data_IF_795259769499
#
_entry.id   IF_795259769499
#
_cell.length_a   1.000
_cell.length_b   1.000
_cell.length_c   1.000
_cell.angle_alpha   90.00
_cell.angle_beta   90.00
_cell.angle_gamma   90.00
#
_symmetry.space_group_name_H-M   'P 1'
#
loop_
_entity.id
_entity.type
_entity.pdbx_description
1 polymer ?
#
# COMPACT_ATOMS: atom_id res chain seq x y z
N UNK A 1 18.88 -17.17 13.40
CA UNK A 1 17.48 -16.99 13.69
C UNK A 1 17.24 -15.27 14.66
N UNK A 2 16.67 -14.77 14.20
CA UNK A 2 16.21 -13.47 14.69
C UNK A 2 15.70 -13.19 16.18
N UNK A 3 16.16 -12.30 16.73
CA UNK A 3 15.88 -12.50 17.93
C UNK A 3 14.49 -11.34 17.85
N UNK A 4 13.49 -12.15 18.53
CA UNK A 4 12.08 -11.80 18.15
C UNK A 4 11.74 -10.74 19.81
N UNK A 5 11.24 -9.78 19.88
CA UNK A 5 11.12 -9.17 20.83
C UNK A 5 10.04 -9.89 21.52
N UNK A 6 10.22 -10.35 22.91
CA UNK A 6 9.12 -10.94 23.89
C UNK A 6 7.37 -10.46 24.25
N UNK A 7 7.54 -9.73 23.85
CA UNK A 7 6.19 -8.67 23.45
C UNK A 7 5.46 -9.59 22.69
N UNK A 8 5.83 -10.01 21.90
CA UNK A 8 5.05 -10.56 20.44
C UNK A 8 5.07 -12.27 20.35
N UNK A 9 5.56 -13.04 20.87
CA UNK A 9 6.21 -14.30 21.39
C UNK A 9 4.49 -15.08 21.18
N UNK A 10 3.72 -14.93 21.98
CA UNK A 10 2.05 -15.60 21.94
C UNK A 10 1.16 -14.68 21.36
N UNK A 11 1.26 -13.96 20.46
CA UNK A 11 0.38 -12.65 19.48
C UNK A 11 0.44 -12.93 18.30
N UNK A 12 -0.53 -13.74 17.71
CA UNK A 12 -0.85 -14.13 16.01
C UNK A 12 -1.94 -12.94 15.52
N UNK A 13 -1.43 -12.74 13.97
CA UNK A 13 -2.19 -11.69 13.71
C UNK A 13 -3.29 -12.31 12.86
N UNK A 14 -4.44 -12.29 12.77
CA UNK A 14 -5.70 -13.12 11.93
C UNK A 14 -6.17 -12.30 10.61
N UNK A 15 -6.27 -12.17 9.83
CA UNK A 15 -6.67 -11.29 8.78
C UNK A 15 -8.38 -12.09 8.09
N UNK A 16 -9.38 -10.98 8.00
CA UNK A 16 -10.22 -11.40 7.44
C UNK A 16 -10.57 -10.49 6.18
N UNK A 17 -10.41 -11.45 4.85
CA UNK A 17 -10.49 -10.60 3.80
C UNK A 17 -11.79 -9.96 3.17
N UNK A 18 -12.84 -11.07 4.16
CA UNK A 18 -13.96 -10.25 3.46
C UNK A 18 -14.51 -9.37 4.01
N UNK A 19 -13.99 -8.82 5.02
CA UNK A 19 -14.21 -8.14 6.18
C UNK A 19 -13.20 -7.17 5.81
N UNK A 20 -12.26 -7.17 5.57
CA UNK A 20 -11.14 -6.28 6.01
C UNK A 20 -10.57 -6.56 6.90
N UNK A 21 -10.41 -7.00 7.80
CA UNK A 21 -10.15 -6.89 8.90
C UNK A 21 -9.13 -7.78 9.52
N UNK A 22 -8.37 -6.86 11.02
CA UNK A 22 -7.22 -7.55 11.41
C UNK A 22 -7.59 -7.83 12.71
N UNK A 23 -7.21 -9.03 13.40
CA UNK A 23 -7.41 -9.56 14.94
C UNK A 23 -6.28 -10.08 15.62
N UNK A 24 -6.25 -10.60 16.68
CA UNK A 24 -5.26 -11.01 16.94
C UNK A 24 -5.72 -12.37 17.58
N UNK A 25 -4.70 -12.87 18.65
CA UNK A 25 -5.45 -14.35 19.34
C UNK A 25 -6.08 -14.55 20.58
N UNK A 26 -5.81 -13.23 21.18
CA UNK A 26 -6.84 -12.47 22.05
C UNK A 26 -7.85 -11.43 21.44
N UNK A 27 -8.65 -11.34 20.18
CA UNK A 27 -9.51 -10.96 19.79
C UNK A 27 -9.68 -9.29 19.31
N UNK A 28 -8.45 -9.04 19.78
CA UNK A 28 -8.24 -7.34 19.77
C UNK A 28 -8.33 -7.44 18.45
N UNK A 29 -9.23 -5.68 17.85
CA UNK A 29 -8.91 -5.50 16.45
C UNK A 29 -8.11 -4.56 16.32
N UNK A 30 -7.54 -4.45 15.19
CA UNK A 30 -6.58 -3.71 14.49
C UNK A 30 -7.00 -2.29 13.63
N UNK A 31 -6.29 -1.90 13.64
CA UNK A 31 -6.11 -0.65 12.42
C UNK A 31 -5.05 -0.84 11.45
N UNK A 32 -5.61 -0.96 10.09
CA UNK A 32 -4.42 -0.84 9.60
C UNK A 32 -3.61 0.10 9.19
N UNK A 33 -2.69 0.19 8.99
CA UNK A 33 -1.43 1.26 8.76
C UNK A 33 -2.67 2.80 7.70
N UNK A 34 -2.95 1.87 6.52
CA UNK A 34 -3.61 2.88 5.50
C UNK A 34 -4.57 3.15 6.09
N UNK A 35 -5.45 2.80 6.78
CA UNK A 35 -6.61 3.77 7.31
C UNK A 35 -5.89 4.53 8.35
N UNK A 36 -5.70 3.98 9.21
CA UNK A 36 -4.36 5.16 9.79
C UNK A 36 -3.51 6.15 9.51
N UNK A 37 -3.02 6.12 8.30
CA UNK A 37 -2.70 7.52 7.58
C UNK A 37 -3.85 8.16 7.26
N UNK A 38 -4.88 7.75 6.45
CA UNK A 38 -6.02 8.45 5.49
C UNK A 38 -6.55 9.43 6.41
N UNK A 39 -6.63 8.74 8.23
CA UNK A 39 -6.84 9.98 9.25
C UNK A 39 -5.98 11.23 9.40
N UNK A 40 -5.10 11.29 8.66
CA UNK A 40 -4.06 12.65 8.26
C UNK A 40 -3.79 13.22 7.23
N UNK A 41 -4.89 12.53 6.35
CA UNK A 41 -5.19 13.28 5.03
C UNK A 41 -6.55 14.03 5.04
N UNK A 42 -6.92 15.25 4.65
CA UNK A 42 -7.99 16.12 4.44
C UNK A 42 -8.91 15.53 3.19
N UNK A 43 -10.42 15.30 4.49
CA UNK A 43 -11.22 14.24 3.89
C UNK A 43 -11.75 14.89 2.19
N UNK A 44 -11.76 14.10 1.33
CA UNK A 44 -12.26 14.92 -0.03
C UNK A 44 -13.98 14.97 0.17
N UNK A 45 -14.64 15.86 0.09
CA UNK A 45 -15.93 16.16 0.11
C UNK A 45 -16.61 15.75 -1.15
N UNK A 46 -16.90 14.45 -1.03
CA UNK A 46 -17.55 14.24 -2.41
C UNK A 46 -18.83 14.80 -3.01
N UNK A 47 -19.86 15.04 -2.14
CA UNK A 47 -21.57 15.62 -1.90
C UNK A 47 -20.87 17.00 -2.58
N UNK A 48 -20.05 18.00 -2.28
CA UNK A 48 -19.82 19.39 -2.89
C UNK A 48 -19.52 19.09 -3.91
N UNK A 49 -18.21 18.44 -4.42
CA UNK A 49 -18.14 17.91 -5.68
C UNK A 49 -18.37 17.26 -7.32
N UNK A 50 -19.43 16.25 -6.37
CA UNK A 50 -20.22 16.31 -7.40
C UNK A 50 -21.27 17.16 -8.16
N UNK A 51 -21.81 17.98 -7.01
CA UNK A 51 -22.48 18.75 -7.43
C UNK A 51 -22.29 19.96 -8.12
N UNK A 52 -21.19 20.36 -7.92
CA UNK A 52 -20.06 21.17 -8.76
C UNK A 52 -19.86 20.94 -10.22
N UNK A 53 -19.42 19.31 -9.79
CA UNK A 53 -18.92 18.74 -11.25
C UNK A 53 -19.75 18.54 -12.01
N UNK A 54 -21.01 18.16 -11.62
CA UNK A 54 -22.16 17.95 -12.40
C UNK A 54 -22.91 18.74 -13.56
N UNK A 55 -23.12 20.49 -12.77
CA UNK A 55 -23.17 21.61 -12.94
C UNK A 55 -22.19 21.73 -14.01
N UNK A 56 -20.69 21.40 -14.36
CA UNK A 56 -20.04 21.89 -14.88
C UNK A 56 -19.94 21.08 -16.57
N UNK A 57 -20.40 19.99 -16.05
CA UNK A 57 -20.52 19.05 -17.26
C UNK A 57 -21.67 18.67 -17.81
N UNK A 58 -22.68 19.20 -17.50
CA UNK A 58 -23.95 19.06 -17.95
C UNK A 58 -24.55 17.48 -17.60
N UNK A 59 -24.35 16.94 -16.88
CA UNK A 59 -24.76 15.40 -16.69
C UNK A 59 -25.19 15.49 -15.08
N UNK A 60 -26.44 14.44 -14.63
CA UNK A 60 -26.87 14.29 -13.43
C UNK A 60 -25.77 13.83 -12.38
N UNK A 61 -25.69 14.33 -10.87
CA UNK A 61 -24.86 13.43 -10.17
C UNK A 61 -24.87 12.28 -9.95
N UNK A 62 -25.95 11.53 -10.30
CA UNK A 62 -25.66 10.22 -10.36
C UNK A 62 -25.14 9.34 -11.42
N UNK A 63 -25.11 10.14 -12.36
CA UNK A 63 -24.24 9.43 -13.75
C UNK A 63 -23.01 9.89 -13.71
N UNK A 64 -22.76 11.34 -12.73
CA UNK A 64 -21.14 11.51 -12.47
C UNK A 64 -20.53 10.47 -11.48
N UNK A 65 -21.63 10.03 -10.25
CA UNK A 65 -21.18 9.34 -9.36
C UNK A 65 -20.57 8.15 -9.56
N UNK A 66 -21.66 7.63 -10.89
CA UNK A 66 -21.35 6.47 -11.47
C UNK A 66 -20.50 6.22 -12.22
N UNK A 67 -19.83 6.93 -13.07
CA UNK A 67 -18.40 7.16 -13.70
C UNK A 67 -17.28 7.27 -13.09
N UNK A 68 -17.29 7.63 -11.45
CA UNK A 68 -16.53 8.25 -10.71
C UNK A 68 -16.87 6.29 -10.00
N UNK A 69 -17.03 5.51 -9.31
CA UNK A 69 -17.19 4.49 -9.41
C UNK A 69 -16.76 3.31 -10.24
N UNK A 70 -17.01 3.42 -11.14
CA UNK A 70 -16.28 2.70 -12.66
C UNK A 70 -15.04 2.91 -13.01
N UNK A 71 -14.51 4.40 -12.82
CA UNK A 71 -12.96 4.51 -12.89
C UNK A 71 -12.06 4.20 -11.54
N UNK A 72 -13.27 3.84 -10.31
CA UNK A 72 -12.01 3.34 -9.13
C UNK A 72 -12.17 1.99 -8.97
N UNK A 73 -13.54 0.93 -10.04
CA UNK A 73 -13.19 0.08 -9.41
C UNK A 73 -12.76 -0.67 -10.97
N UNK A 74 -12.25 -0.44 -12.36
CA UNK A 74 -11.14 -0.47 -12.76
C UNK A 74 -9.66 -0.13 -12.40
N UNK A 75 -9.68 0.59 -11.70
CA UNK A 75 -8.05 0.89 -11.39
C UNK A 75 -7.72 0.18 -10.02
N UNK A 76 -8.94 -0.38 -9.18
CA UNK A 76 -8.67 -1.01 -8.30
C UNK A 76 -8.51 -2.69 -8.89
N UNK A 77 -9.40 -3.16 -9.28
CA UNK A 77 -9.19 -4.36 -10.56
C UNK A 77 -7.86 -4.08 -11.13
N UNK A 78 -7.39 -3.64 -11.95
CA UNK A 78 -5.94 -3.34 -12.42
C UNK A 78 -5.28 -3.76 -11.74
N UNK A 79 -4.82 -2.73 -10.69
CA UNK A 79 -4.19 -2.65 -9.56
C UNK A 79 -3.81 -3.97 -8.53
N UNK A 80 -4.68 -4.71 -8.30
CA UNK A 80 -5.02 -6.14 -7.91
C UNK A 80 -4.21 -7.04 -8.72
N UNK A 81 -4.96 -7.07 -9.88
CA UNK A 81 -4.43 -8.00 -10.84
C UNK A 81 -3.04 -7.83 -10.93
N UNK A 82 -1.74 -6.50 -11.20
CA UNK A 82 -0.25 -6.99 -11.12
C UNK A 82 0.09 -6.82 -9.46
N UNK A 83 -0.49 -6.88 -8.72
CA UNK A 83 -0.21 -7.19 -7.48
C UNK A 83 -0.31 -8.23 -6.90
N UNK A 84 -0.81 -8.69 -7.22
CA UNK A 84 -1.44 -10.55 -6.87
C UNK A 84 -0.26 -11.18 -7.62
N UNK A 85 -0.26 -11.04 -9.15
CA UNK A 85 0.61 -11.41 -10.69
C UNK A 85 1.99 -11.50 -9.76
N UNK A 86 2.33 -10.41 -9.05
CA UNK A 86 4.20 -10.30 -8.48
C UNK A 86 3.65 -11.27 -7.02
N UNK A 87 2.89 -11.12 -6.29
CA UNK A 87 2.86 -11.58 -5.29
C UNK A 87 2.65 -13.40 -5.27
N UNK A 88 1.85 -14.03 -6.09
CA UNK A 88 2.13 -15.11 -6.35
C UNK A 88 3.27 -15.74 -7.00
N UNK A 89 3.74 -15.03 -8.06
CA UNK A 89 4.91 -15.34 -8.57
C UNK A 89 5.84 -15.35 -7.63
N UNK A 90 5.83 -14.66 -6.17
CA UNK A 90 6.98 -14.82 -5.27
C UNK A 90 6.84 -15.83 -4.57
N UNK A 91 5.35 -15.74 -4.01
CA UNK A 91 4.78 -16.94 -3.04
C UNK A 91 5.12 -18.18 -4.12
N UNK A 92 4.73 -18.32 -4.87
CA UNK A 92 4.83 -19.82 -5.90
C UNK A 92 6.36 -20.17 -5.76
N UNK A 93 7.71 -19.41 -6.16
CA UNK A 93 8.57 -19.67 -6.12
C UNK A 93 9.08 -20.10 -4.36
N UNK A 94 8.91 -19.37 -3.39
CA UNK A 94 9.18 -19.61 -1.80
C UNK A 94 8.51 -21.17 -1.83
N UNK A 95 8.03 -21.89 -2.38
CA UNK A 95 7.43 -23.27 -1.83
C UNK A 95 6.21 -23.56 -0.89
N UNK A 96 5.63 -22.03 -0.52
CA UNK A 96 5.24 -21.59 1.30
C UNK A 96 4.08 -21.28 0.77
N UNK A 97 2.89 -21.58 -0.04
CA UNK A 97 1.55 -20.80 0.03
C UNK A 97 0.81 -21.87 0.67
N UNK A 98 1.08 -22.96 0.91
CA UNK A 98 0.36 -23.53 1.70
C UNK A 98 0.34 -24.09 3.47
N UNK A 99 1.68 -23.45 3.71
CA UNK A 99 2.07 -23.51 5.18
C UNK A 99 1.76 -22.16 5.95
N UNK A 100 1.33 -21.19 5.39
CA UNK A 100 0.26 -19.57 5.77
C UNK A 100 -0.98 -20.80 5.66
N UNK A 101 -0.94 -21.36 6.44
CA UNK A 101 -2.30 -22.19 6.38
C UNK A 101 -3.55 -21.55 6.91
N UNK A 102 -4.48 -21.04 6.62
CA UNK A 102 -6.01 -20.68 6.82
C UNK A 102 -5.89 -21.60 8.67
N UNK A 103 -5.83 -21.09 9.54
CA UNK A 103 -5.75 -21.58 10.74
C UNK A 103 -7.63 -21.31 11.26
N UNK A 104 -8.26 -22.25 10.45
CA UNK A 104 -9.76 -22.11 10.52
C UNK A 104 -10.01 -21.99 11.86
N UNK A 105 -10.57 -20.69 12.33
CA UNK A 105 -11.56 -19.83 13.09
C UNK A 105 -12.67 -20.65 13.13
N UNK A 106 -13.65 -20.62 14.40
CA UNK A 106 -15.12 -21.42 14.17
C UNK A 106 -15.97 -20.55 12.81
N UNK A 107 -15.47 -19.81 12.27
CA UNK A 107 -15.82 -18.96 11.56
C UNK A 107 -15.41 -19.36 9.70
N UNK A 108 -14.79 -19.80 9.74
CA UNK A 108 -13.91 -20.27 8.35
C UNK A 108 -13.65 -18.94 7.67
N UNK A 109 -13.22 -17.78 7.80
CA UNK A 109 -13.36 -16.78 7.69
C UNK A 109 -12.05 -15.79 7.64
N UNK A 110 -11.08 -16.42 8.96
CA UNK A 110 -10.06 -16.26 9.51
C UNK A 110 -8.91 -16.70 9.03
N UNK A 111 -7.79 -16.10 8.17
CA UNK A 111 -6.81 -16.70 7.68
C UNK A 111 -5.19 -16.03 8.71
N UNK A 112 -4.61 -16.74 9.30
CA UNK A 112 -3.07 -16.51 9.55
C UNK A 112 -2.52 -15.82 8.43
N UNK A 113 -2.24 -14.43 8.93
CA UNK A 113 -1.08 -13.77 7.71
C UNK A 113 0.22 -13.89 8.13
N UNK A 114 1.08 -14.54 7.49
CA UNK A 114 2.73 -14.65 6.85
C UNK A 114 3.17 -13.30 8.25
N UNK A 115 3.65 -13.72 9.38
CA UNK A 115 4.08 -12.44 9.87
C UNK A 115 5.68 -12.64 10.12
N UNK A 116 6.34 -11.33 10.69
CA UNK A 116 7.51 -11.49 10.93
C UNK A 116 8.27 -12.26 12.26
N UNK A 117 7.23 -12.27 12.89
CA UNK A 117 7.75 -13.78 13.97
C UNK A 117 7.46 -14.97 13.85
N UNK A 118 6.96 -15.34 12.44
CA UNK A 118 6.97 -16.41 12.31
C UNK A 118 7.55 -16.90 10.56
N UNK A 119 8.25 -15.67 10.04
CA UNK A 119 9.12 -16.15 8.99
C UNK A 119 10.05 -17.51 8.60
N UNK A 120 10.61 -17.40 9.74
CA UNK A 120 11.77 -18.44 9.06
C UNK A 120 11.01 -19.91 9.69
N UNK A 121 9.98 -19.89 10.17
CA UNK A 121 8.71 -21.07 10.61
C UNK A 121 8.49 -21.57 8.98
N UNK A 122 7.50 -20.44 8.69
CA UNK A 122 6.89 -20.60 7.86
C UNK A 122 7.06 -19.67 6.08
N UNK A 123 7.65 -19.39 5.77
CA UNK A 123 8.17 -18.79 4.36
C UNK A 123 9.67 -19.06 4.26
N UNK A 124 9.91 -19.48 2.99
CA UNK A 124 10.98 -19.59 2.00
C UNK A 124 11.23 -18.24 1.15
N UNK A 125 12.82 -17.86 1.49
CA UNK A 125 12.50 -16.75 0.44
C UNK A 125 12.64 -16.91 -0.81
N UNK A 126 12.43 -15.94 -1.75
CA UNK A 126 11.97 -15.85 -3.21
C UNK A 126 13.33 -16.44 -3.83
N UNK A 127 13.40 -17.74 -4.97
CA UNK A 127 13.82 -18.03 -5.86
C UNK A 127 14.01 -17.26 -7.58
N UNK A 128 15.04 -16.45 -7.66
CA UNK A 128 14.92 -15.66 -8.66
C UNK A 128 14.70 -15.79 -9.83
N UNK A 129 15.31 -17.07 -10.49
CA UNK A 129 14.91 -17.97 -11.70
C UNK A 129 13.45 -18.33 -12.13
N UNK A 130 12.83 -18.92 -10.94
CA UNK A 130 11.50 -19.33 -10.85
C UNK A 130 10.53 -18.42 -10.91
N UNK A 131 10.62 -16.86 -10.39
CA UNK A 131 10.32 -15.52 -10.01
C UNK A 131 10.42 -14.92 -12.02
N UNK A 132 11.32 -15.53 -12.13
CA UNK A 132 11.27 -14.39 -13.17
C UNK A 132 10.97 -15.06 -14.70
N UNK A 133 10.90 -16.64 -14.78
CA UNK A 133 10.02 -17.90 -15.27
C UNK A 133 8.51 -17.34 -14.92
N UNK A 134 8.22 -17.56 -13.71
CA UNK A 134 6.59 -17.01 -13.83
C UNK A 134 5.96 -15.82 -14.17
N UNK A 135 6.77 -15.02 -13.95
CA UNK A 135 6.08 -13.72 -14.15
C UNK A 135 6.64 -12.95 -15.95
N UNK A 136 6.99 -14.16 -16.41
CA UNK A 136 6.97 -13.83 -18.09
C UNK A 136 8.03 -13.12 -18.41
N UNK A 137 9.18 -12.85 -17.99
CA UNK A 137 10.14 -11.57 -17.88
C UNK A 137 9.69 -10.45 -17.95
N UNK A 138 8.76 -9.88 -17.11
CA UNK A 138 8.09 -8.64 -17.65
C UNK A 138 8.83 -7.85 -16.94
N UNK A 139 9.62 -7.59 -16.04
CA UNK A 139 9.97 -6.92 -15.09
C UNK A 139 11.14 -7.13 -14.95
N UNK A 140 12.32 -6.87 -15.69
CA UNK A 140 13.78 -6.72 -16.08
C UNK A 140 14.38 -5.90 -15.34
N UNK A 141 14.16 -4.67 -14.61
CA UNK A 141 14.30 -3.88 -13.16
C UNK A 141 14.13 -4.23 -11.53
N UNK A 142 13.35 -4.99 -11.93
CA UNK A 142 12.93 -5.70 -10.26
C UNK A 142 14.43 -6.97 -10.43
N UNK A 143 14.36 -7.64 -11.33
CA UNK A 143 14.96 -8.60 -11.47
C UNK A 143 16.49 -7.98 -10.78
N UNK A 144 16.95 -7.17 -11.59
CA UNK A 144 18.11 -6.23 -11.67
C UNK A 144 18.28 -6.33 -9.95
N UNK A 145 17.21 -5.89 -9.57
CA UNK A 145 17.20 -5.43 -8.00
C UNK A 145 17.03 -6.56 -6.81
N UNK A 146 17.03 -7.55 -7.58
CA UNK A 146 16.39 -9.13 -6.63
C UNK A 146 17.91 -9.25 -6.35
N UNK A 147 18.17 -9.57 -7.71
CA UNK A 147 19.67 -9.95 -7.88
C UNK A 147 20.48 -9.43 -7.13
N UNK A 148 20.90 -8.32 -7.46
CA UNK A 148 22.14 -7.42 -6.69
C UNK A 148 21.76 -7.96 -4.60
N UNK A 149 20.59 -7.55 -4.09
CA UNK A 149 20.60 -8.27 -2.82
C UNK A 149 20.37 -9.65 -2.42
N UNK A 150 19.71 -10.54 -3.26
CA UNK A 150 20.28 -11.94 -3.44
C UNK A 150 22.31 -12.49 -3.58
N UNK A 151 22.30 -11.86 -3.94
CA UNK A 151 23.88 -11.91 -3.79
C UNK A 151 24.67 -11.61 -3.09
N UNK A 152 24.35 -10.23 -2.97
CA UNK A 152 24.99 -9.63 -1.19
C UNK A 152 23.99 -10.28 0.41
N UNK A 153 23.64 -11.56 -0.01
CA UNK A 153 23.17 -12.05 1.47
C UNK A 153 21.88 -11.97 1.69
N UNK A 154 21.06 -10.95 1.04
CA UNK A 154 19.55 -10.87 1.87
C UNK A 154 18.83 -12.27 1.20
N UNK A 155 17.64 -11.90 1.99
CA UNK A 155 16.79 -12.84 1.78
C UNK A 155 15.38 -12.06 1.12
N UNK A 156 14.14 -12.26 -0.10
CA UNK A 156 13.26 -11.49 -0.33
C UNK A 156 11.78 -12.58 0.06
N UNK A 157 10.90 -11.78 0.61
CA UNK A 157 9.76 -12.49 1.25
C UNK A 157 8.91 -11.40 0.46
N UNK A 158 7.78 -11.58 0.59
CA UNK A 158 6.13 -11.14 0.28
C UNK A 158 5.05 -11.55 0.93
N UNK A 159 4.29 -10.37 1.25
CA UNK A 159 3.11 -10.36 1.62
C UNK A 159 3.38 -10.91 3.32
N UNK A 160 4.13 -10.08 4.21
CA UNK A 160 4.58 -10.44 5.37
C UNK A 160 3.94 -9.17 5.95
N UNK A 161 3.02 -9.87 7.02
CA UNK A 161 2.22 -9.15 8.21
C UNK A 161 2.93 -8.75 9.05
N UNK A 162 2.75 -7.30 9.38
CA UNK A 162 3.71 -6.83 10.62
C UNK A 162 2.81 -5.76 11.47
N UNK A 163 2.81 -6.20 12.39
CA UNK A 163 1.68 -5.30 13.71
C UNK A 163 2.21 -5.10 14.62
N UNK A 164 1.83 -4.36 15.60
CA UNK A 164 2.11 -3.51 17.13
C UNK A 164 0.91 -3.76 18.01
N UNK A 165 1.10 -4.97 18.73
CA UNK A 165 -0.31 -4.80 20.15
C UNK A 165 -0.51 -3.70 20.54
N UNK A 166 0.17 -3.23 21.32
CA UNK A 166 0.26 -1.88 21.84
C UNK A 166 -0.21 -1.01 21.72
N UNK A 167 -0.22 -0.75 20.45
CA UNK A 167 -1.22 0.41 19.63
C UNK A 167 -2.12 -0.44 19.11
N UNK A 168 -2.57 -1.45 18.56
CA UNK A 168 -3.81 -1.99 17.52
C UNK A 168 -3.70 -1.66 16.01
N UNK A 169 -2.14 -2.16 15.64
CA UNK A 169 -1.67 -1.30 14.20
C UNK A 169 -1.25 -2.30 13.64
N UNK A 170 -1.89 -2.56 12.67
CA UNK A 170 -0.99 -3.84 11.84
C UNK A 170 -1.01 -3.55 10.22
N UNK A 171 -0.45 -4.10 9.56
CA UNK A 171 -0.34 -3.98 7.99
C UNK A 171 0.39 -5.22 7.32
N UNK A 172 0.65 -5.15 6.07
CA UNK A 172 0.95 -5.71 5.35
C UNK A 172 2.02 -5.76 3.92
N UNK A 173 3.29 -5.76 4.71
CA UNK A 173 4.44 -5.39 3.50
C UNK A 173 4.82 -6.29 2.25
N UNK A 174 4.49 -5.89 1.40
CA UNK A 174 4.90 -6.61 -0.38
C UNK A 174 5.81 -6.78 -0.41
N UNK A 175 6.82 -6.10 -0.05
CA UNK A 175 8.44 -6.72 -0.54
C UNK A 175 9.65 -6.64 0.83
N UNK A 176 10.12 -7.46 1.51
CA UNK A 176 10.68 -7.26 2.60
C UNK A 176 11.78 -7.97 2.16
N UNK A 177 13.20 -7.39 2.22
CA UNK A 177 14.44 -7.79 2.08
C UNK A 177 15.31 -7.83 3.05
N UNK A 178 15.34 -8.75 3.62
CA UNK A 178 16.22 -9.16 4.97
C UNK A 178 17.44 -9.89 5.26
N UNK A 179 18.11 -9.52 6.20
CA UNK A 179 19.72 -9.67 6.00
C UNK A 179 19.75 -9.73 7.73
N UNK A 180 20.87 -10.43 8.44
CA UNK A 180 21.11 -10.94 9.79
C UNK A 180 21.11 -9.11 10.53
N UNK A 181 21.90 -8.03 9.91
CA UNK A 181 22.22 -7.30 10.46
C UNK A 181 21.33 -5.97 9.79
N UNK A 182 20.29 -6.34 8.84
CA UNK A 182 19.91 -5.10 8.33
C UNK A 182 18.26 -5.39 7.60
N UNK A 183 17.67 -4.49 7.18
CA UNK A 183 16.33 -4.76 6.36
C UNK A 183 16.14 -3.69 5.18
N UNK A 184 15.19 -4.19 4.29
CA UNK A 184 14.76 -3.26 3.31
C UNK A 184 13.42 -3.13 2.82
N UNK A 185 12.68 -2.65 2.67
CA UNK A 185 11.17 -2.58 2.30
C UNK A 185 10.85 -2.09 1.13
N UNK A 186 9.80 -2.98 0.65
CA UNK A 186 10.21 -2.31 -1.23
C UNK A 186 8.09 -2.65 -1.08
N UNK A 187 7.61 -1.39 -1.79
CA UNK A 187 5.40 -1.43 -2.15
C UNK A 187 5.66 -1.13 -3.37
N UNK A 188 4.83 -2.22 -3.25
CA UNK A 188 3.97 -2.12 -5.20
C UNK A 188 3.20 -0.45 -5.73
N UNK A 189 3.69 0.28 -6.66
CA UNK A 189 2.10 1.15 -6.33
C UNK A 189 1.81 1.07 -8.09
N UNK A 190 0.61 1.09 -8.47
CA UNK A 190 -0.11 1.08 -9.55
C UNK A 190 -0.61 2.32 -10.29
N UNK A 191 -0.59 3.02 -9.41
CA UNK A 191 -1.65 4.33 -9.97
C UNK A 191 -1.33 5.26 -11.15
N UNK A 192 -2.35 5.03 -11.92
CA UNK A 192 -2.79 5.90 -13.26
C UNK A 192 -1.95 7.40 -12.72
N UNK A 193 -0.71 7.91 -14.00
CA UNK A 193 -0.05 9.08 -14.18
C UNK A 193 0.79 9.19 -12.87
N UNK A 194 1.48 7.86 -12.39
CA UNK A 194 2.63 7.91 -11.21
C UNK A 194 2.49 8.09 -10.11
N UNK A 195 3.72 8.54 -9.60
CA UNK A 195 3.78 9.18 -8.56
C UNK A 195 3.81 10.62 -8.35
N UNK A 196 3.43 11.25 -7.44
CA UNK A 196 3.67 12.83 -6.87
C UNK A 196 3.83 12.79 -5.67
N UNK A 197 4.74 13.96 -5.53
CA UNK A 197 5.72 14.33 -4.80
C UNK A 197 5.15 15.79 -4.10
N UNK A 198 4.18 16.38 -5.06
CA UNK A 198 3.69 17.60 -4.29
C UNK A 198 2.42 17.67 -4.71
N UNK A 199 1.78 18.38 -3.91
CA UNK A 199 0.34 18.34 -4.11
C UNK A 199 0.52 19.38 -5.65
N UNK A 200 -1.44 19.08 -6.14
CA UNK A 200 -1.94 20.18 -7.60
C UNK A 200 -2.26 19.14 -8.54
N UNK A 201 -2.65 19.22 -9.25
CA UNK A 201 -3.23 18.67 -10.32
C UNK A 201 -2.85 18.69 -12.05
N UNK A 202 -3.22 17.84 -13.11
CA UNK A 202 -3.12 18.38 -14.16
C UNK A 202 -4.18 19.21 -14.89
N UNK A 203 -3.48 20.05 -15.68
CA UNK A 203 -4.90 21.17 -16.05
C UNK A 203 -5.29 20.16 -17.07
N UNK A 204 -6.53 20.54 -17.76
CA UNK A 204 -7.51 20.07 -18.36
C UNK A 204 -7.79 20.89 -19.57
N UNK A 205 -7.85 20.28 -21.04
CA UNK A 205 -8.37 20.67 -22.19
C UNK A 205 -9.76 20.38 -22.11
N UNK A 206 -10.50 21.62 -21.93
CA UNK A 206 -12.01 21.32 -22.17
C UNK A 206 -12.43 22.05 -23.40
N UNK A 207 -11.71 21.92 -24.78
CA UNK A 207 -12.01 21.95 -25.89
C UNK A 207 -12.67 21.17 -26.20
N UNK A 208 -11.98 20.02 -25.98
CA UNK A 208 -12.27 18.36 -25.98
C UNK A 208 -13.69 17.24 -25.52
N UNK A 209 -14.33 16.62 -26.04
CA UNK A 209 -15.08 16.28 -25.33
C UNK A 209 -14.99 14.22 -25.54
N UNK A 210 -14.86 13.98 -24.08
CA UNK A 210 -14.69 14.41 -22.88
C UNK A 210 -13.58 15.42 -22.76
N UNK A 211 -13.27 16.14 -21.70
CA UNK A 211 -12.37 16.68 -21.25
C UNK A 211 -10.82 15.88 -21.29
N UNK A 212 -10.03 16.09 -21.56
CA UNK A 212 -8.56 15.34 -21.52
C UNK A 212 -7.68 15.86 -20.87
N UNK A 213 -6.71 15.16 -20.03
CA UNK A 213 -5.62 15.88 -19.15
C UNK A 213 -4.27 16.41 -19.92
N UNK A 214 -3.83 17.35 -19.78
CA UNK A 214 -2.73 18.15 -20.85
C UNK A 214 -1.46 17.22 -19.58
N UNK A 215 -0.60 17.72 -20.17
CA UNK A 215 1.16 17.77 -19.50
C UNK A 215 1.24 18.97 -18.47
N UNK A 216 0.67 19.88 -18.27
CA UNK A 216 1.02 21.18 -17.73
C UNK A 216 0.14 20.71 -15.98
N UNK A 217 1.63 20.65 -15.29
CA UNK A 217 0.83 20.37 -13.67
C UNK A 217 0.79 22.27 -13.07
N UNK A 218 -0.46 21.66 -12.39
CA UNK A 218 -0.62 22.66 -11.46
C UNK A 218 -0.25 22.46 -10.14
N UNK A 219 0.52 23.45 -9.15
CA UNK A 219 1.08 23.18 -7.72
C UNK A 219 0.12 23.66 -6.74
N UNK A 220 -0.16 22.94 -5.87
CA UNK A 220 -0.92 23.42 -4.91
C UNK A 220 -0.56 23.31 -3.46
N UNK A 221 -0.68 24.07 -2.60
CA UNK A 221 -0.21 24.50 -1.63
C UNK A 221 -0.65 23.41 -0.13
N UNK A 222 -1.81 22.63 -0.67
CA UNK A 222 -2.35 21.75 -0.26
C UNK A 222 -1.64 20.29 1.17
N UNK A 223 -1.42 20.41 2.53
CA UNK A 223 -0.64 20.05 3.39
C UNK A 223 -1.30 18.36 3.84
N UNK A 224 -0.87 17.39 4.52
CA UNK A 224 -1.63 16.79 5.39
C UNK A 224 -1.70 17.53 6.83
N UNK A 225 -2.53 16.39 7.57
CA UNK A 225 -3.09 17.07 9.12
C UNK A 225 -1.95 16.99 9.92
N UNK A 226 -2.30 17.83 11.28
CA UNK A 226 -1.17 17.57 12.28
C UNK A 226 -1.57 16.22 13.09
N UNK A 227 -0.24 15.50 12.72
CA UNK A 227 0.50 16.31 13.35
C UNK A 227 2.29 16.08 12.03
N UNK A 228 1.67 15.62 11.22
CA UNK A 228 2.39 15.55 9.58
C UNK A 228 1.82 16.68 8.45
N UNK A 229 1.73 18.08 9.17
CA UNK A 229 1.05 19.09 8.11
C UNK A 229 2.06 19.73 7.44
N UNK A 230 3.14 19.70 7.64
CA UNK A 230 4.67 19.87 6.87
C UNK A 230 4.49 19.09 5.59
N UNK A 231 3.76 17.52 5.57
CA UNK A 231 4.41 16.98 4.17
C UNK A 231 3.04 17.50 3.13
N UNK A 232 3.38 17.59 1.97
CA UNK A 232 2.15 18.01 1.05
C UNK A 232 1.19 16.47 0.89
N UNK A 233 0.10 17.46 0.50
CA UNK A 233 -1.02 15.87 0.13
C UNK A 233 -0.92 15.96 -0.76
N UNK A 234 0.16 14.83 -0.93
CA UNK A 234 -0.02 13.71 -2.43
C UNK A 234 -0.11 12.13 -2.02
N UNK A 235 -0.17 11.89 -3.02
CA UNK A 235 0.19 9.67 -3.06
C UNK A 235 1.30 9.72 -2.41
N UNK A 236 2.79 10.18 -3.06
CA UNK A 236 4.06 9.66 -2.46
C UNK A 236 3.92 10.29 -1.02
N UNK A 237 3.76 11.17 -0.69
CA UNK A 237 3.89 11.59 0.78
C UNK A 237 2.80 10.47 2.13
N UNK A 238 1.52 9.90 1.41
CA UNK A 238 1.16 9.07 1.85
C UNK A 238 2.09 7.86 1.86
N UNK A 239 2.09 7.15 0.64
CA UNK A 239 3.25 6.21 0.44
C UNK A 239 4.72 5.52 1.22
N UNK A 240 5.10 7.29 1.60
CA UNK A 240 6.27 7.45 2.61
C UNK A 240 5.68 6.85 4.11
N UNK A 241 5.21 7.83 4.30
CA UNK A 241 4.89 7.38 5.38
C UNK A 241 4.10 5.85 5.92
N UNK A 242 3.35 5.35 4.71
CA UNK A 242 3.15 3.69 5.08
C UNK A 242 4.37 3.14 5.23
N UNK A 243 5.21 3.18 4.33
CA UNK A 243 6.59 2.36 4.30
C UNK A 243 7.59 2.78 5.29
N UNK A 244 7.26 3.59 5.76
CA UNK A 244 7.56 4.26 7.42
C UNK A 244 7.30 3.91 8.52
N UNK A 245 5.83 3.18 8.63
CA UNK A 245 5.20 2.97 9.57
C UNK A 245 5.73 1.52 9.64
N UNK A 246 5.50 0.95 8.08
CA UNK A 246 6.28 -0.61 8.23
C UNK A 246 7.54 -0.53 8.98
N UNK A 247 8.83 0.19 8.50
CA UNK A 247 9.94 0.20 8.71
C UNK A 247 10.23 0.43 10.13
N UNK A 248 9.01 1.34 11.10
CA UNK A 248 9.53 1.64 12.42
C UNK A 248 9.09 0.08 12.96
N UNK A 249 7.71 -0.24 12.96
CA UNK A 249 7.32 -2.31 13.32
C UNK A 249 8.55 -3.22 13.28
N UNK A 250 8.81 -3.25 11.40
CA UNK A 250 9.97 -4.26 11.81
C UNK A 250 11.29 -3.79 12.64
N UNK A 251 11.49 -2.34 12.45
CA UNK A 251 12.82 -2.07 13.74
C UNK A 251 12.58 -2.22 14.93
N UNK A 252 11.28 -2.19 15.43
CA UNK A 252 11.03 -2.74 17.18
C UNK A 252 10.24 -4.10 17.03
N UNK A 253 10.17 -4.98 16.05
CA UNK A 253 10.00 -6.15 16.42
C UNK A 253 11.51 -6.77 16.11
N UNK A 254 12.60 -6.81 15.24
CA UNK A 254 13.37 -7.58 15.22
C UNK A 254 14.66 -7.10 15.74
N UNK A 255 14.81 -5.74 16.04
CA UNK A 255 15.82 -4.38 16.97
C UNK A 255 17.09 -4.14 15.58
N UNK A 256 16.88 -4.47 14.61
CA UNK A 256 17.88 -4.20 13.67
C UNK A 256 17.36 -3.16 12.13
N UNK A 257 18.42 -2.15 11.83
CA UNK A 257 18.59 -1.46 11.56
C UNK A 257 17.90 -0.66 9.86
N UNK A 258 16.91 -0.28 9.53
CA UNK A 258 16.52 -0.05 8.30
C UNK A 258 17.69 0.45 6.81
N UNK A 259 17.81 -0.50 5.94
CA UNK A 259 19.02 0.12 5.18
C UNK A 259 18.10 0.78 3.97
N UNK A 260 16.82 0.89 3.78
CA UNK A 260 16.31 1.48 2.74
C UNK A 260 14.98 1.16 2.38
N UNK A 261 14.22 2.31 1.96
CA UNK A 261 12.97 1.95 1.77
C UNK A 261 12.62 2.39 0.36
N UNK A 262 11.51 1.47 -0.69
CA UNK A 262 11.57 2.21 -2.12
C UNK A 262 10.05 1.74 -2.37
N UNK A 263 8.96 2.44 -3.55
CA UNK A 263 8.37 2.52 -4.56
C UNK A 263 8.55 1.78 -5.70
N UNK A 264 8.06 0.73 -6.04
CA UNK A 264 8.08 0.23 -7.71
C UNK A 264 7.08 0.45 -7.61
N UNK A 265 6.64 1.44 -9.11
CA UNK A 265 5.92 2.13 -9.76
C UNK A 265 5.43 1.54 -11.02
N UNK A 266 4.44 0.62 -11.57
CA UNK A 266 4.63 -0.73 -12.53
C UNK A 266 2.90 1.06 -13.12
N UNK A 267 3.21 1.49 -14.02
CA UNK A 267 2.83 2.14 -15.10
C UNK A 267 2.21 1.13 -15.94
N UNK A 268 1.03 1.03 -15.99
CA UNK A 268 0.05 0.30 -17.10
C UNK A 268 -0.05 1.15 -18.57
N UNK A 269 0.02 0.80 -19.49
CA UNK A 269 0.69 1.08 -21.30
C UNK A 269 -0.58 1.61 -21.71
N UNK A 270 -1.19 2.65 -21.15
CA UNK A 270 -2.35 3.36 -21.35
C UNK A 270 -2.70 3.61 -22.98
N UNK A 271 -3.29 3.99 -23.49
CA UNK A 271 -3.69 4.95 -25.09
C UNK A 271 -3.52 6.46 -24.52
N UNK A 272 -2.69 6.95 -25.23
CA UNK A 272 -2.47 8.05 -24.53
C UNK A 272 -3.16 9.14 -25.75
N UNK A 273 -3.52 10.41 -25.27
CA UNK A 273 -3.83 11.34 -26.18
C UNK A 273 -2.60 12.45 -26.41
N UNK A 274 -3.11 13.16 -27.05
CA UNK A 274 -1.94 14.38 -27.95
C UNK A 274 -1.00 15.15 -27.18
N UNK A 275 -1.46 15.04 -25.96
CA UNK A 275 -0.31 15.47 -24.34
C UNK A 275 0.56 14.52 -23.99
N UNK A 276 0.20 13.19 -24.34
CA UNK A 276 0.91 12.33 -24.04
C UNK A 276 0.34 12.06 -22.41
N UNK A 277 -0.81 12.32 -22.50
CA UNK A 277 -1.33 11.66 -21.09
C UNK A 277 -2.61 10.59 -21.07
N UNK A 278 -2.90 9.83 -20.26
CA UNK A 278 -3.30 8.85 -20.63
C UNK A 278 -4.81 9.45 -21.13
N UNK A 279 -5.30 8.82 -22.64
CA UNK A 279 -6.84 9.04 -23.20
C UNK A 279 -7.78 8.95 -22.50
N UNK A 280 -9.04 10.24 -21.74
CA UNK A 280 -10.32 9.39 -21.79
C UNK A 280 -10.98 9.30 -22.39
N UNK A 281 -11.79 8.48 -22.80
CA UNK A 281 -12.58 7.74 -24.11
C UNK A 281 -14.08 8.58 -23.33
N UNK A 282 -14.96 8.37 -24.72
CA UNK A 282 -16.74 8.53 -24.09
C UNK A 282 -17.49 7.68 -23.38
N UNK A 283 -16.71 6.98 -23.16
CA UNK A 283 -17.13 6.17 -21.83
C UNK A 283 -17.18 6.41 -20.46
N UNK A 284 -15.82 7.03 -20.00
CA UNK A 284 -15.35 8.06 -19.15
C UNK A 284 -14.36 7.39 -18.70
N UNK A 285 -13.87 6.15 -19.19
CA UNK A 285 -12.97 5.31 -18.41
C UNK A 285 -11.60 5.89 -19.30
N UNK A 286 -10.36 5.15 -19.27
CA UNK A 286 -8.78 4.92 -19.49
C UNK A 286 -8.90 3.64 -20.02
N UNK A 287 -8.37 3.75 -21.19
CA UNK A 287 -8.08 2.18 -22.23
C UNK A 287 -6.60 1.78 -21.81
N UNK A 288 -6.00 1.09 -21.68
CA UNK A 288 -5.21 0.66 -21.81
C UNK A 288 -4.58 -0.31 -23.49
N UNK A 289 -3.50 -0.57 -23.88
CA UNK A 289 -3.53 -0.45 -25.15
C UNK A 289 -3.41 -2.35 -25.37
N UNK A 290 -3.44 -2.21 -26.68
CA UNK A 290 -3.99 -4.28 -26.46
C UNK A 290 -3.16 -4.86 -26.10
N UNK A 291 -1.78 -4.84 -26.85
CA UNK A 291 -0.29 -5.57 -26.01
C UNK A 291 0.63 -4.35 -25.28
N UNK A 292 0.37 -4.55 -23.84
CA UNK A 292 0.64 -3.05 -22.82
C UNK A 292 1.98 -3.88 -22.62
N UNK A 293 3.08 -2.76 -22.40
CA UNK A 293 4.55 -3.00 -22.18
C UNK A 293 3.90 -2.19 -20.97
N UNK A 294 4.46 -3.01 -19.57
CA UNK A 294 4.74 -2.28 -18.57
C UNK A 294 5.70 -1.54 -18.14
N UNK A 295 5.86 -0.40 -17.65
CA UNK A 295 6.90 0.34 -17.13
C UNK A 295 7.25 0.18 -15.66
N UNK A 296 8.34 -0.19 -15.48
CA UNK A 296 8.67 -0.45 -13.87
C UNK A 296 9.38 1.27 -13.45
N UNK A 297 8.79 1.78 -12.81
CA UNK A 297 9.70 3.29 -11.96
C UNK A 297 10.00 2.95 -10.78
N UNK A 298 11.52 3.27 -10.31
CA UNK A 298 12.28 2.67 -9.23
C UNK A 298 12.49 4.09 -8.06
N UNK A 299 11.19 4.00 -6.84
CA UNK A 299 11.49 5.71 -6.01
C UNK A 299 12.09 5.32 -4.86
N UNK A 300 13.45 5.50 -4.03
CA UNK A 300 14.08 5.51 -3.23
C UNK A 300 13.43 6.46 -2.11
N UNK A 301 12.96 5.89 -1.01
CA UNK A 301 12.30 6.85 -0.24
C UNK A 301 13.35 7.26 0.93
N UNK A 302 12.50 8.15 1.94
CA UNK A 302 13.50 8.86 2.87
C UNK A 302 12.54 8.12 4.14
N UNK A 303 12.98 7.30 5.12
CA UNK A 303 12.58 6.79 6.56
C UNK A 303 11.95 7.96 6.99
N UNK A 304 10.73 8.47 7.40
CA UNK A 304 9.77 9.44 8.24
C UNK A 304 9.92 9.33 9.87
N UNK A 305 10.50 8.52 10.73
CA UNK A 305 10.50 7.87 12.12
C UNK A 305 10.26 9.05 12.59
N UNK A 306 10.43 10.28 12.34
CA UNK A 306 10.37 11.79 13.68
C UNK A 306 8.60 11.45 12.99
N UNK A 307 8.31 11.77 12.05
CA UNK A 307 6.80 11.61 11.55
C UNK A 307 5.77 10.30 12.08
N UNK A 308 6.20 9.43 11.98
CA UNK A 308 5.71 8.36 12.23
C UNK A 308 5.61 8.20 13.85
N UNK A 309 6.53 8.09 14.88
CA UNK A 309 6.60 8.23 15.87
C UNK A 309 5.96 9.34 16.75
N UNK A 310 5.83 11.06 16.34
CA UNK A 310 4.15 11.55 16.54
C UNK A 310 2.91 10.92 16.19
N UNK A 311 2.97 10.65 14.77
CA UNK A 311 1.49 9.97 14.57
C UNK A 311 1.00 8.60 15.52
N UNK A 312 2.29 7.69 16.05
CA UNK A 312 2.14 6.75 16.72
C UNK A 312 1.66 7.52 18.18
N UNK A 313 2.07 8.56 18.82
CA UNK A 313 1.94 9.02 20.01
C UNK A 313 0.61 9.54 20.21
N UNK A 314 -0.08 10.12 18.44
CA UNK A 314 -1.41 10.29 18.92
C UNK A 314 -2.69 9.16 18.90
N UNK A 315 -1.81 8.22 18.11
CA UNK A 315 -2.62 6.80 18.37
C UNK A 315 -2.59 6.18 19.96
N UNK A 316 -1.56 6.21 20.39
CA UNK A 316 -1.93 5.92 21.71
C UNK A 316 -2.35 6.70 22.63
N UNK A 317 -2.68 7.90 22.48
CA UNK A 317 -3.74 8.97 22.86
C UNK A 317 -5.19 8.21 22.74
N UNK A 318 -5.39 7.95 21.52
CA UNK A 318 -6.77 7.54 21.50
C UNK A 318 -6.90 6.48 21.67
N UNK A 319 -5.98 5.14 22.03
CA UNK A 319 -6.03 3.68 22.88
C UNK A 319 -6.73 4.35 24.25
N UNK A 320 -5.95 4.99 24.93
CA UNK A 320 -6.21 5.41 26.36
C UNK A 320 -7.47 5.97 26.48
N UNK A 321 -7.87 6.41 25.86
CA UNK A 321 -9.37 7.46 25.76
C UNK A 321 -10.07 6.29 25.46
N UNK A 322 -9.92 5.47 24.86
CA UNK A 322 -10.95 4.13 24.61
C UNK A 322 -11.46 3.59 25.32
N UNK A 323 -9.80 3.10 26.28
CA UNK A 323 -9.90 1.95 27.50
C UNK A 323 -10.84 2.90 28.98
N UNK A 324 -10.19 4.27 29.07
CA UNK A 324 -11.15 5.25 30.50
C UNK A 324 -12.83 4.95 30.03
N UNK A 325 -13.19 5.63 28.42
CA UNK A 325 -14.55 5.41 28.36
C UNK A 325 -14.89 4.03 28.40
N UNK A 326 -14.14 2.46 28.37
CA UNK A 326 -14.80 1.58 28.39
C UNK A 326 -15.07 1.50 29.72
N UNK A 327 -14.38 1.50 31.05
CA UNK A 327 -13.70 1.32 32.37
C UNK A 327 -15.16 1.97 33.05
N UNK A 328 -15.67 3.51 32.51
CA UNK A 328 -16.53 3.51 32.96
C UNK A 328 -18.18 3.69 32.53
N UNK A 329 -18.38 3.10 31.81
CA UNK A 329 -19.37 2.10 31.33
C UNK A 329 -19.66 1.03 32.55
N UNK A 330 -18.98 0.75 32.99
CA UNK A 330 -19.25 -0.68 33.79
C UNK A 330 -18.53 -0.96 35.63
N UNK A 331 -18.55 0.65 35.41
CA UNK A 331 -18.74 1.37 37.34
C UNK A 331 -20.10 2.31 36.94
#
# INVERSE_FOLDING_TARGET
>A
MYDINPIYNDVRLYFNEAEHKYTDTFNNQYISTTTLLHEYAPKFDKKYWLKKKSAELGISEKRLAQQWQDITEEACARGTKIHNGLEDGIKTTSMFYDAIQHIPRNDNTMTTVADINTIDQYIKPIVLDEFIKFTENKYPKVYEIFDYYITNGYKIYSEIGVFLPNLLISGTIDILILREDRYLIGDWKTNRGGLKFEAGYYKKDRTQKPNQLTDVWVPKKDVLLPPVNHLPNCNGSIYNLQLSVYAFMVETILGIPNAGLWLCHIDSDFVLNEYGMPKRFPDGLYHVKKNPIEKVTLFKMKYLKKEVMNILSDRRKVIAATRIQSQSLFD
#
